data_IF_330778233959
#
_entry.id   IF_330778233959
#
_cell.length_a   1.000
_cell.length_b   1.000
_cell.length_c   1.000
_cell.angle_alpha   90.00
_cell.angle_beta   90.00
_cell.angle_gamma   90.00
#
_symmetry.space_group_name_H-M   'P 1'
#
loop_
_entity.id
_entity.type
_entity.pdbx_description
1 polymer ?
#
# COMPACT_ATOMS: atom_id res chain seq x y z
N UNK A 1 -50.28 -8.44 -3.13
CA UNK A 1 -49.50 -7.46 -4.02
C UNK A 1 -48.45 -7.17 -3.15
N UNK A 2 -46.89 -7.34 -3.87
CA UNK A 2 -45.44 -6.87 -3.13
C UNK A 2 -45.06 -5.45 -3.77
N UNK A 3 -44.74 -4.85 -2.80
CA UNK A 3 -44.18 -3.64 -3.43
C UNK A 3 -42.87 -3.93 -3.10
N UNK A 4 -42.00 -3.24 -3.94
CA UNK A 4 -40.40 -2.96 -4.36
C UNK A 4 -40.10 -2.64 -3.06
N UNK A 5 -38.79 -3.07 -2.16
CA UNK A 5 -37.91 -2.11 -2.00
C UNK A 5 -36.92 -1.94 -2.20
N UNK A 6 -36.82 -0.72 -3.80
CA UNK A 6 -35.67 -0.34 -3.97
C UNK A 6 -35.99 0.71 -4.08
N UNK A 7 -35.67 1.85 -3.09
CA UNK A 7 -35.16 3.43 -2.71
C UNK A 7 -34.98 3.94 -1.53
N UNK A 8 -33.58 3.73 -0.87
CA UNK A 8 -33.23 4.34 -0.10
C UNK A 8 -31.76 4.21 0.09
N UNK A 9 -31.01 3.93 -1.32
CA UNK A 9 -29.74 5.01 -1.27
C UNK A 9 -29.55 6.22 -1.82
N UNK A 10 -29.90 6.86 -0.56
CA UNK A 10 -29.18 8.42 -1.31
C UNK A 10 -27.97 9.10 -1.99
N UNK A 11 -28.04 9.28 -3.27
CA UNK A 11 -26.90 9.17 -4.05
C UNK A 11 -25.99 10.25 -3.26
N UNK A 12 -24.40 9.96 -2.90
CA UNK A 12 -24.06 11.57 -2.30
C UNK A 12 -24.36 12.96 -3.14
N UNK A 13 -24.29 14.14 -2.69
CA UNK A 13 -24.62 15.07 -3.54
C UNK A 13 -23.19 15.11 -4.64
N UNK A 14 -23.28 15.18 -5.79
CA UNK A 14 -21.97 16.23 -6.67
C UNK A 14 -22.19 17.10 -6.50
N UNK A 15 -21.08 17.77 -5.86
CA UNK A 15 -20.59 18.74 -5.26
C UNK A 15 -19.32 18.91 -6.43
N UNK A 16 -19.55 20.08 -7.22
CA UNK A 16 -18.29 20.26 -7.82
C UNK A 16 -16.73 19.80 -7.01
N UNK A 17 -15.89 19.18 -7.12
CA UNK A 17 -14.47 18.91 -7.11
C UNK A 17 -14.27 20.39 -6.89
N UNK A 18 -13.44 20.83 -5.56
CA UNK A 18 -12.99 22.49 -5.69
C UNK A 18 -11.89 22.16 -6.24
N UNK A 19 -10.96 23.37 -6.99
CA UNK A 19 -10.09 23.40 -7.35
C UNK A 19 -8.94 24.23 -6.66
N UNK A 20 -7.52 24.04 -6.62
CA UNK A 20 -6.58 24.07 -5.84
C UNK A 20 -6.76 25.91 -6.32
N UNK A 21 -6.50 26.50 -5.65
CA UNK A 21 -5.63 27.82 -5.66
C UNK A 21 -4.11 28.33 -4.91
N UNK A 22 -3.63 28.56 -6.38
CA UNK A 22 -1.98 29.33 -6.11
C UNK A 22 -1.89 29.81 -4.67
N UNK A 23 -2.77 30.80 -4.29
CA UNK A 23 -2.94 31.88 -3.70
C UNK A 23 -3.11 31.05 -1.90
N UNK A 24 -3.55 29.39 -2.18
CA UNK A 24 -3.29 29.27 -0.39
C UNK A 24 -2.31 28.72 -0.29
N UNK A 25 -1.27 28.84 -0.79
CA UNK A 25 0.20 28.71 0.16
C UNK A 25 0.28 29.96 0.97
N UNK A 26 -0.23 30.64 1.30
CA UNK A 26 -0.51 31.83 1.56
C UNK A 26 -0.66 31.11 3.46
N UNK A 27 -1.74 30.33 3.85
CA UNK A 27 -2.32 29.25 4.39
C UNK A 27 -1.39 28.15 4.83
N UNK A 28 -0.27 27.37 4.10
CA UNK A 28 1.08 27.00 4.07
C UNK A 28 0.30 25.88 3.88
N UNK A 29 -0.61 25.54 3.24
CA UNK A 29 -1.03 24.25 1.80
C UNK A 29 -0.34 24.38 0.44
N UNK A 30 -0.07 23.18 -0.22
CA UNK A 30 -0.10 23.18 -1.46
C UNK A 30 -1.08 21.79 -1.78
N UNK A 31 -0.95 21.02 -2.98
CA UNK A 31 -1.98 19.99 -3.37
C UNK A 31 -1.37 18.97 -3.72
N UNK A 32 -1.49 17.73 -3.68
CA UNK A 32 -1.42 16.66 -4.43
C UNK A 32 -2.64 15.89 -4.79
N UNK A 33 -2.55 14.70 -6.09
CA UNK A 33 -3.62 13.60 -6.24
C UNK A 33 -3.94 14.27 -7.67
N UNK A 34 -5.07 13.93 -8.07
CA UNK A 34 -5.64 14.06 -9.56
C UNK A 34 -5.80 15.47 -9.82
N UNK A 35 -5.87 15.93 -11.13
CA UNK A 35 -5.92 17.30 -11.26
C UNK A 35 -7.59 17.70 -11.21
N UNK A 36 -8.28 16.72 -11.48
CA UNK A 36 -9.61 16.98 -11.97
C UNK A 36 -9.84 17.07 -9.91
N UNK A 37 -9.20 16.13 -8.99
CA UNK A 37 -9.61 15.98 -8.02
C UNK A 37 -8.78 16.37 -7.02
N UNK A 38 -8.27 17.54 -6.32
CA UNK A 38 -7.05 17.69 -5.79
C UNK A 38 -7.43 17.77 -4.24
N UNK A 39 -6.34 17.23 -3.77
CA UNK A 39 -6.63 17.20 -2.11
C UNK A 39 -5.32 18.15 -1.63
N UNK A 40 -6.24 19.02 -0.18
CA UNK A 40 -5.03 20.01 -0.04
C UNK A 40 -4.08 19.30 1.07
N UNK A 41 -2.51 19.24 0.61
CA UNK A 41 -1.35 18.99 1.81
C UNK A 41 -0.69 20.19 2.62
N UNK A 42 -0.91 20.02 3.64
CA UNK A 42 -0.06 21.12 4.38
C UNK A 42 1.42 20.90 4.14
N UNK A 43 2.31 22.27 3.87
CA UNK A 43 3.43 21.78 3.70
C UNK A 43 4.42 21.61 4.99
N UNK A 44 4.10 22.08 6.33
CA UNK A 44 4.82 22.10 7.47
C UNK A 44 4.87 20.36 7.68
N UNK A 45 4.05 19.68 8.22
CA UNK A 45 3.90 18.34 8.53
C UNK A 45 3.50 17.35 7.44
N UNK A 46 2.92 17.42 6.24
CA UNK A 46 2.40 16.78 5.44
C UNK A 46 0.95 16.66 5.12
N UNK A 47 0.53 16.56 6.32
CA UNK A 47 -0.83 16.13 6.63
C UNK A 47 -2.09 15.98 5.17
N UNK A 48 -2.56 15.51 4.67
CA UNK A 48 -3.42 15.46 3.51
C UNK A 48 -4.78 15.73 4.35
N UNK A 49 -5.81 16.49 3.68
CA UNK A 49 -7.14 17.23 3.95
C UNK A 49 -7.81 16.56 2.71
N UNK A 50 -8.88 16.16 3.21
CA UNK A 50 -10.20 16.45 2.05
C UNK A 50 -10.29 17.05 1.13
N UNK A 51 -10.63 17.13 0.23
CA UNK A 51 -10.96 18.36 -1.45
C UNK A 51 -12.16 19.30 -0.47
N UNK A 52 -12.72 18.77 0.21
CA UNK A 52 -14.09 19.46 0.92
C UNK A 52 -13.45 20.65 1.80
N UNK A 53 -11.79 20.22 2.13
CA UNK A 53 -11.09 21.35 3.14
C UNK A 53 -10.46 22.40 2.27
N UNK A 54 -10.60 21.82 1.06
CA UNK A 54 -10.33 23.07 0.18
C UNK A 54 -10.92 24.40 0.13
N UNK A 55 -11.31 25.09 1.44
CA UNK A 55 -11.64 26.56 1.10
C UNK A 55 -10.86 27.36 2.82
N UNK A 56 -10.60 28.54 2.27
CA UNK A 56 -9.25 29.24 2.90
C UNK A 56 -9.61 29.25 4.62
N UNK A 57 -10.61 29.19 4.97
CA UNK A 57 -11.08 29.43 6.41
C UNK A 57 -10.85 28.14 7.22
N UNK A 58 -10.95 26.91 6.32
CA UNK A 58 -10.34 25.52 6.90
C UNK A 58 -9.59 25.52 6.73
N UNK A 59 -8.19 25.57 6.09
CA UNK A 59 -6.81 25.69 5.92
C UNK A 59 -6.51 26.88 6.56
N UNK A 60 -6.85 27.72 7.18
CA UNK A 60 -6.31 28.98 7.69
C UNK A 60 -6.98 27.87 9.47
N UNK A 61 -7.61 27.81 9.63
CA UNK A 61 -7.53 26.76 11.43
C UNK A 61 -6.80 25.83 11.34
N UNK A 62 -6.28 25.01 10.78
CA UNK A 62 -5.37 24.09 10.84
C UNK A 62 -3.93 24.44 10.89
N UNK A 63 -3.53 25.62 10.39
CA UNK A 63 -2.36 26.10 10.41
C UNK A 63 -2.12 26.58 11.83
N UNK A 64 -3.53 27.43 12.38
CA UNK A 64 -3.21 28.06 13.87
C UNK A 64 -3.01 26.79 14.70
N UNK A 65 -4.12 25.42 14.20
CA UNK A 65 -4.67 25.24 15.52
C UNK A 65 -3.22 24.07 15.70
N UNK A 66 -2.19 23.32 14.32
CA UNK A 66 -1.82 22.26 14.27
C UNK A 66 -0.47 22.92 14.61
N UNK A 67 -0.02 24.33 13.64
CA UNK A 67 1.58 24.93 14.06
C UNK A 67 1.00 26.07 14.36
N UNK A 68 1.09 26.67 15.39
CA UNK A 68 1.08 28.31 16.11
C UNK A 68 2.35 28.90 15.90
N UNK A 69 3.69 28.25 16.00
CA UNK A 69 4.58 29.45 15.80
C UNK A 69 4.53 29.75 13.96
N UNK A 70 4.24 29.00 12.84
CA UNK A 70 4.12 29.23 11.84
C UNK A 70 2.66 30.02 11.34
N UNK A 71 1.82 30.35 12.28
CA UNK A 71 0.97 30.62 11.88
C UNK A 71 0.54 32.54 11.43
N UNK A 72 1.60 33.09 11.41
CA UNK A 72 2.24 34.21 10.96
C UNK A 72 3.01 34.96 10.06
N UNK A 73 4.19 33.46 9.78
CA UNK A 73 4.94 33.35 8.36
C UNK A 73 3.92 33.66 7.35
N UNK A 74 4.67 34.07 6.60
CA UNK A 74 4.50 34.95 5.40
C UNK A 74 4.50 34.01 3.93
N UNK A 75 4.06 34.61 3.23
CA UNK A 75 3.58 33.41 1.53
C UNK A 75 4.90 32.96 1.31
N UNK A 76 6.21 33.68 1.34
CA UNK A 76 7.83 33.53 1.05
C UNK A 76 8.29 32.57 1.81
N UNK A 77 7.96 32.08 3.02
CA UNK A 77 8.33 31.14 4.33
C UNK A 77 7.23 30.05 3.47
N UNK A 78 6.51 30.25 3.17
CA UNK A 78 5.47 28.42 2.76
C UNK A 78 6.29 28.14 1.45
N UNK A 79 6.42 28.90 0.40
CA UNK A 79 7.53 28.88 -1.49
C UNK A 79 8.99 28.18 -0.37
N UNK A 80 9.32 28.76 0.53
CA UNK A 80 10.83 27.98 1.09
C UNK A 80 11.04 27.04 1.17
N UNK A 81 9.91 26.34 2.09
CA UNK A 81 9.32 25.47 2.59
C UNK A 81 9.07 24.30 1.40
N UNK A 82 8.11 24.72 0.68
CA UNK A 82 7.91 23.41 -0.44
C UNK A 82 9.17 23.19 -1.35
N UNK A 83 9.82 24.03 -1.66
CA UNK A 83 10.90 24.16 -2.72
C UNK A 83 12.00 23.19 -1.47
N UNK A 84 11.79 23.53 -0.81
CA UNK A 84 13.06 22.30 -0.09
C UNK A 84 12.83 20.89 0.57
N UNK A 85 11.37 20.96 0.39
CA UNK A 85 10.37 19.67 0.34
C UNK A 85 10.59 18.79 -0.90
N UNK A 86 10.48 19.49 -2.17
CA UNK A 86 10.29 19.27 -3.22
C UNK A 86 12.41 18.50 -3.63
N UNK A 87 12.87 19.35 -3.22
CA UNK A 87 14.35 18.79 -3.27
C UNK A 87 14.82 17.89 -2.30
N UNK A 88 14.24 17.85 -1.08
CA UNK A 88 14.10 16.66 -0.34
C UNK A 88 13.43 15.27 -1.03
N UNK A 89 12.50 15.42 -1.33
CA UNK A 89 12.12 14.23 -2.04
C UNK A 89 12.71 13.55 -3.25
N UNK A 90 13.22 14.75 -4.03
CA UNK A 90 13.87 14.09 -5.24
C UNK A 90 15.01 13.57 -4.89
N UNK A 91 16.00 14.07 -3.84
CA UNK A 91 16.93 13.57 -3.00
C UNK A 91 16.72 12.30 -2.60
N UNK A 92 15.38 12.35 -2.21
CA UNK A 92 15.12 10.52 -1.63
C UNK A 92 15.16 9.54 -2.70
N UNK A 93 14.33 10.16 -3.98
CA UNK A 93 13.92 9.51 -5.36
C UNK A 93 15.42 9.16 -5.55
N UNK A 94 16.64 10.14 -5.91
CA UNK A 94 17.66 9.77 -6.37
C UNK A 94 18.59 8.89 -5.52
N UNK A 95 18.43 8.76 -4.16
CA UNK A 95 18.99 8.22 -3.44
C UNK A 95 18.46 6.39 -3.16
N UNK A 96 17.04 6.25 -3.97
CA UNK A 96 16.39 5.00 -3.57
C UNK A 96 16.06 4.41 -5.21
N UNK A 97 16.88 5.21 -6.58
CA UNK A 97 16.96 5.06 -7.80
C UNK A 97 17.36 3.39 -8.13
N UNK A 98 16.80 2.55 -7.79
CA UNK A 98 17.04 1.45 -7.82
C UNK A 98 16.93 0.60 -9.26
N UNK A 99 18.11 0.22 -9.63
CA UNK A 99 18.66 -0.61 -11.01
C UNK A 99 16.43 -1.27 -11.39
N UNK A 100 16.24 -1.24 -12.08
CA UNK A 100 14.98 -2.46 -12.39
C UNK A 100 15.35 -3.80 -12.02
N UNK A 101 16.50 -4.60 -12.69
CA UNK A 101 17.24 -5.93 -12.18
C UNK A 101 17.35 -5.71 -10.98
N UNK A 102 17.15 -4.86 -10.31
CA UNK A 102 17.72 -4.93 -9.01
C UNK A 102 16.65 -5.21 -8.11
N UNK A 103 15.36 -4.06 -8.43
CA UNK A 103 13.81 -4.46 -8.29
C UNK A 103 13.50 -5.56 -8.67
N UNK A 104 13.60 -6.54 -9.67
CA UNK A 104 13.36 -7.71 -10.23
C UNK A 104 14.20 -8.81 -9.03
N UNK A 105 14.70 -8.62 -8.66
CA UNK A 105 15.98 -9.27 -8.35
C UNK A 105 15.68 -9.55 -6.36
N UNK A 106 14.89 -8.35 -6.01
CA UNK A 106 14.93 -8.20 -4.84
C UNK A 106 13.22 -8.80 -5.18
N UNK A 107 12.42 -8.93 -5.79
CA UNK A 107 11.31 -9.91 -5.54
C UNK A 107 11.24 -11.04 -5.51
N UNK A 108 12.27 -11.52 -6.82
CA UNK A 108 12.89 -12.82 -6.91
C UNK A 108 13.14 -13.61 -5.54
N UNK A 109 13.95 -12.98 -4.90
CA UNK A 109 14.28 -13.24 -3.59
C UNK A 109 13.35 -13.22 -2.66
N UNK A 110 12.76 -12.43 -2.19
CA UNK A 110 11.47 -12.27 -1.64
C UNK A 110 10.32 -13.58 -2.05
N UNK A 111 10.29 -14.08 -3.22
CA UNK A 111 9.23 -15.08 -3.45
C UNK A 111 9.88 -16.44 -2.83
N UNK A 112 11.52 -16.43 -3.00
CA UNK A 112 12.00 -17.73 -2.23
C UNK A 112 11.85 -17.69 -1.27
N UNK A 113 11.79 -16.64 -0.36
CA UNK A 113 11.75 -16.81 1.54
C UNK A 113 10.59 -16.88 1.75
N UNK A 114 9.25 -16.59 0.86
CA UNK A 114 8.06 -16.74 1.23
C UNK A 114 7.60 -18.30 0.78
N UNK A 115 8.01 -18.67 -0.14
CA UNK A 115 7.91 -19.77 -0.80
C UNK A 115 8.55 -20.89 0.47
N UNK A 116 9.57 -21.02 0.94
CA UNK A 116 10.37 -21.60 1.75
C UNK A 116 9.72 -21.35 3.74
N UNK A 117 9.02 -20.43 3.53
CA UNK A 117 8.40 -20.26 4.72
C UNK A 117 9.16 -19.77 5.69
N UNK A 118 10.67 -19.14 5.14
CA UNK A 118 11.40 -18.06 5.98
C UNK A 118 11.37 -17.17 6.70
N UNK A 119 11.88 -16.71 7.92
CA UNK A 119 11.73 -15.28 8.32
C UNK A 119 12.18 -14.11 7.78
N UNK A 120 11.01 -13.33 7.12
CA UNK A 120 11.59 -11.96 6.38
C UNK A 120 13.12 -11.48 6.74
N UNK A 121 13.39 -11.30 8.40
CA UNK A 121 14.80 -10.92 8.49
C UNK A 121 16.18 -11.89 7.72
N UNK A 122 16.07 -13.03 7.26
CA UNK A 122 16.57 -13.87 6.37
C UNK A 122 17.39 -13.17 5.24
N UNK A 123 17.05 -12.21 4.97
CA UNK A 123 17.55 -11.91 3.18
C UNK A 123 18.37 -10.67 4.01
N UNK A 124 18.37 -9.94 4.70
CA UNK A 124 19.45 -9.28 5.42
C UNK A 124 20.20 -9.80 6.16
N UNK A 125 19.99 -11.09 7.29
CA UNK A 125 21.02 -11.35 7.90
C UNK A 125 22.07 -12.50 7.32
N UNK A 126 21.61 -12.92 5.99
CA UNK A 126 22.08 -14.18 5.45
C UNK A 126 22.16 -13.92 4.27
N UNK A 127 21.15 -13.74 3.54
CA UNK A 127 20.84 -14.27 1.72
C UNK A 127 21.89 -13.09 1.59
N UNK A 128 21.68 -11.73 1.95
CA UNK A 128 22.50 -10.58 1.36
C UNK A 128 23.74 -10.62 1.64
N UNK A 129 24.69 -11.17 2.74
CA UNK A 129 26.30 -11.19 2.44
C UNK A 129 26.72 -12.09 2.44
N UNK A 130 25.82 -13.17 1.95
CA UNK A 130 26.53 -14.88 1.71
C UNK A 130 26.54 -14.42 -0.16
N UNK A 131 25.67 -13.47 -0.78
CA UNK A 131 25.72 -13.24 -2.00
C UNK A 131 26.74 -12.03 -2.06
N UNK A 132 27.00 -11.30 -1.43
CA UNK A 132 28.13 -10.40 -1.37
C UNK A 132 29.39 -10.98 -1.37
N UNK A 133 29.57 -11.75 -0.57
CA UNK A 133 30.65 -12.51 -0.15
C UNK A 133 31.37 -13.82 -1.57
N UNK A 134 30.34 -14.32 -2.28
CA UNK A 134 30.66 -14.96 -3.60
C UNK A 134 30.64 -14.47 -4.58
N UNK A 135 30.39 -13.22 -4.54
CA UNK A 135 30.45 -11.68 -5.54
C UNK A 135 31.97 -11.58 -5.32
N UNK A 136 32.21 -11.18 -4.02
CA UNK A 136 33.23 -10.86 -3.89
C UNK A 136 34.61 -11.90 -4.55
N UNK A 137 34.56 -12.67 -3.98
CA UNK A 137 35.31 -14.37 -4.30
C UNK A 137 35.66 -14.68 -5.91
N UNK A 138 34.02 -14.59 -6.19
CA UNK A 138 34.09 -15.25 -7.67
C UNK A 138 34.47 -14.04 -8.77
N UNK A 139 33.91 -12.64 -8.57
CA UNK A 139 33.60 -11.87 -9.50
C UNK A 139 34.75 -11.16 -9.67
N UNK A 140 35.02 -9.91 -7.80
CA UNK A 140 35.53 -9.52 -7.69
C UNK A 140 35.30 -7.96 -6.69
N UNK A 141 35.80 -7.14 -5.88
CA UNK A 141 35.17 -6.55 -5.35
C UNK A 141 34.09 -5.41 -6.06
N UNK A 142 34.30 -5.05 -7.08
CA UNK A 142 33.82 -4.26 -7.76
C UNK A 142 32.26 -3.95 -8.09
N UNK A 143 32.11 -5.42 -8.11
CA UNK A 143 30.95 -6.46 -8.95
C UNK A 143 29.83 -6.37 -7.52
N UNK A 144 30.62 -6.08 -6.34
CA UNK A 144 29.65 -6.00 -4.83
C UNK A 144 28.34 -4.89 -4.85
N UNK A 145 29.19 -3.99 -5.60
CA UNK A 145 28.32 -2.77 -5.61
C UNK A 145 27.40 -2.86 -6.07
N UNK A 146 26.66 -3.53 -7.49
CA UNK A 146 25.78 -4.19 -7.93
C UNK A 146 24.73 -4.74 -6.96
N UNK A 147 25.54 -5.89 -5.81
CA UNK A 147 24.60 -6.33 -5.14
C UNK A 147 23.94 -5.88 -4.42
N UNK A 148 24.77 -4.83 -3.92
CA UNK A 148 24.24 -3.96 -2.75
C UNK A 148 22.96 -3.27 -3.14
N UNK A 149 22.80 -3.11 -4.32
CA UNK A 149 21.79 -2.47 -4.76
C UNK A 149 20.36 -3.26 -4.72
N UNK A 150 20.70 -4.52 -4.39
CA UNK A 150 19.33 -5.39 -4.67
C UNK A 150 18.86 -5.01 -2.74
N UNK A 151 18.07 -4.62 -2.54
CA UNK A 151 17.22 -4.22 -0.93
C UNK A 151 16.13 -5.48 -1.01
N UNK A 152 16.92 -5.91 0.44
CA UNK A 152 16.48 -7.32 1.35
C UNK A 152 16.18 -6.90 2.69
N UNK A 153 16.20 -5.99 2.87
CA UNK A 153 15.87 -5.62 4.72
C UNK A 153 14.51 -6.44 4.53
N UNK A 154 14.06 -6.50 5.85
CA UNK A 154 13.09 -7.25 6.32
C UNK A 154 11.45 -6.70 5.72
N UNK A 155 11.48 -5.53 5.96
CA UNK A 155 10.92 -4.38 5.91
C UNK A 155 10.37 -4.67 3.94
N UNK A 156 11.81 -4.51 3.47
CA UNK A 156 11.31 -4.39 2.15
C UNK A 156 11.08 -6.17 1.26
N UNK A 157 11.47 -7.13 2.05
CA UNK A 157 10.67 -8.80 2.07
C UNK A 157 9.23 -9.02 1.99
N UNK A 158 9.11 -8.07 3.44
CA UNK A 158 7.62 -7.99 3.53
C UNK A 158 6.85 -7.45 2.85
N UNK A 159 6.91 -6.31 2.09
CA UNK A 159 5.91 -5.26 1.14
C UNK A 159 6.03 -5.99 -0.14
N UNK A 160 7.41 -6.99 -0.60
CA UNK A 160 7.19 -7.50 -1.98
C UNK A 160 6.43 -8.61 -1.19
N UNK A 161 6.50 -9.72 -0.83
CA UNK A 161 5.62 -10.53 -0.43
C UNK A 161 4.39 -10.08 -0.51
N UNK A 162 3.66 -8.80 0.35
CA UNK A 162 2.63 -8.35 0.21
C UNK A 162 2.31 -7.92 -1.05
N UNK A 163 2.77 -7.23 -1.98
CA UNK A 163 2.80 -6.77 -3.47
C UNK A 163 2.32 -7.62 -4.01
N UNK A 164 2.96 -8.62 -4.39
CA UNK A 164 2.70 -10.26 -4.76
C UNK A 164 1.19 -10.82 -4.46
N UNK A 165 1.47 -11.00 -3.64
CA UNK A 165 -0.02 -11.36 -2.76
C UNK A 165 -1.08 -10.65 -3.16
N UNK A 166 -1.23 -9.42 -3.24
CA UNK A 166 -2.13 -8.12 -3.92
C UNK A 166 -2.24 -8.26 -5.05
N UNK A 167 -1.33 -8.32 -5.99
CA UNK A 167 -1.61 -8.56 -7.57
C UNK A 167 -2.12 -9.68 -7.75
N UNK A 168 -1.61 -11.40 -7.33
CA UNK A 168 -2.21 -12.19 -7.15
C UNK A 168 -3.53 -12.72 -7.33
N UNK A 169 -4.28 -11.97 -6.18
CA UNK A 169 -5.71 -11.47 -5.19
C UNK A 169 -5.92 -10.83 -6.17
N UNK A 170 -5.78 -9.90 -7.20
CA UNK A 170 -6.51 -8.95 -8.12
C UNK A 170 -7.07 -9.86 -9.25
N UNK A 171 -6.01 -10.43 -10.01
CA UNK A 171 -5.80 -11.44 -11.03
C UNK A 171 -6.68 -12.94 -10.40
N UNK A 172 -6.82 -13.20 -9.51
CA UNK A 172 -7.71 -14.00 -8.83
C UNK A 172 -9.71 -13.52 -9.01
N UNK A 173 -9.44 -12.26 -9.03
CA UNK A 173 -11.12 -11.87 -8.36
C UNK A 173 -11.21 -11.28 -10.08
N UNK A 174 -10.36 -10.98 -11.27
CA UNK A 174 -10.79 -10.85 -11.85
C UNK A 174 -11.16 -11.87 -13.18
N UNK A 175 -10.26 -13.23 -12.96
CA UNK A 175 -10.84 -14.68 -13.25
C UNK A 175 -12.40 -14.70 -12.86
N UNK A 176 -12.24 -14.66 -11.60
CA UNK A 176 -13.83 -15.47 -10.86
C UNK A 176 -15.25 -14.14 -11.39
N UNK A 177 -14.90 -13.21 -11.66
CA UNK A 177 -15.76 -12.20 -12.22
C UNK A 177 -16.33 -12.95 -13.69
N UNK A 178 -14.80 -13.45 -14.66
CA UNK A 178 -15.42 -13.62 -15.78
C UNK A 178 -15.66 -15.15 -15.92
N UNK A 179 -15.64 -15.76 -14.42
CA UNK A 179 -15.61 -17.14 -14.74
C UNK A 179 -17.49 -17.47 -14.41
N UNK A 180 -18.08 -18.60 -15.49
CA UNK A 180 -19.45 -18.62 -15.41
C UNK A 180 -19.41 -19.43 -14.22
N UNK A 181 -18.44 -20.38 -13.51
CA UNK A 181 -18.91 -21.40 -12.19
C UNK A 181 -17.56 -21.24 -11.54
N UNK A 182 -17.75 -20.92 -10.09
CA UNK A 182 -16.58 -21.17 -9.64
C UNK A 182 -17.71 -21.99 -8.01
N UNK A 183 -16.55 -22.65 -6.93
CA UNK A 183 -17.17 -22.40 -5.57
C UNK A 183 -16.51 -21.80 -4.78
N UNK A 184 -16.65 -21.73 -3.39
CA UNK A 184 -16.33 -21.18 -2.50
C UNK A 184 -16.45 -22.34 -1.33
N UNK A 185 -15.03 -22.63 -0.68
CA UNK A 185 -15.22 -23.34 0.62
C UNK A 185 -14.53 -22.79 2.10
N UNK A 186 -15.36 -23.07 2.96
CA UNK A 186 -15.34 -22.07 3.87
C UNK A 186 -14.75 -22.90 5.01
N UNK A 187 -13.58 -22.89 5.71
CA UNK A 187 -13.49 -23.74 6.94
C UNK A 187 -13.00 -22.97 8.04
N UNK A 188 -13.33 -23.46 9.15
CA UNK A 188 -12.90 -23.25 10.23
C UNK A 188 -11.59 -24.07 10.77
N UNK A 189 -10.77 -23.48 11.47
CA UNK A 189 -9.33 -24.48 11.84
C UNK A 189 -8.97 -23.86 13.25
N UNK A 190 -8.16 -24.34 14.09
CA UNK A 190 -7.47 -23.74 15.37
C UNK A 190 -5.81 -24.12 14.87
N UNK A 191 -5.43 -22.78 15.63
CA UNK A 191 -3.82 -22.78 15.30
C UNK A 191 -3.04 -23.41 17.02
N UNK A 192 -1.84 -23.64 17.04
CA UNK A 192 -1.36 -23.69 18.48
C UNK A 192 -1.66 -23.24 19.64
N UNK A 193 -2.01 -21.93 19.49
CA UNK A 193 -3.11 -21.10 20.24
C UNK A 193 -3.97 -21.37 20.86
N UNK A 194 -5.03 -22.38 20.11
CA UNK A 194 -6.35 -22.70 20.27
C UNK A 194 -7.20 -21.38 19.55
N UNK A 195 -6.53 -20.40 18.54
CA UNK A 195 -6.81 -18.94 18.33
C UNK A 195 -7.99 -19.92 16.91
N UNK A 196 -9.09 -19.38 16.90
CA UNK A 196 -10.11 -19.78 15.35
C UNK A 196 -9.05 -19.20 14.64
N UNK A 197 -9.36 -19.61 13.20
CA UNK A 197 -8.65 -18.95 11.81
C UNK A 197 -9.47 -19.69 10.69
N UNK A 198 -10.50 -19.14 10.09
CA UNK A 198 -11.37 -18.90 8.99
C UNK A 198 -10.00 -19.21 7.38
N UNK A 199 -10.11 -20.62 7.00
CA UNK A 199 -9.60 -20.47 5.63
C UNK A 199 -11.05 -20.72 4.47
N UNK A 200 -10.46 -19.71 3.57
CA UNK A 200 -11.65 -19.70 2.55
C UNK A 200 -10.41 -20.25 1.21
N UNK A 201 -11.25 -21.21 0.69
CA UNK A 201 -10.53 -21.87 -0.60
C UNK A 201 -11.61 -21.70 -1.96
N UNK A 202 -10.89 -21.26 -2.91
CA UNK A 202 -11.71 -20.73 -4.29
C UNK A 202 -11.31 -22.37 -5.08
N UNK A 203 -12.52 -22.60 -5.77
CA UNK A 203 -12.08 -23.75 -6.86
C UNK A 203 -13.16 -23.23 -8.40
N UNK A 204 -12.24 -22.67 -9.27
CA UNK A 204 -12.66 -22.13 -10.36
C UNK A 204 -12.47 -23.17 -11.36
N UNK A 205 -12.85 -23.50 -12.98
CA UNK A 205 -12.30 -24.03 -13.99
C UNK A 205 -11.67 -22.84 -15.05
N UNK A 206 -10.41 -23.40 -15.30
CA UNK A 206 -9.75 -22.19 -16.32
C UNK A 206 -8.91 -23.31 -17.41
N UNK A 207 -9.35 -22.89 -18.69
CA UNK A 207 -8.98 -23.36 -19.77
C UNK A 207 -9.19 -25.07 -19.27
N UNK A 208 -10.10 -25.22 -19.06
CA UNK A 208 -10.53 -27.20 -18.45
C UNK A 208 -10.14 -27.48 -17.64
N UNK A 209 -9.16 -26.87 -16.72
CA UNK A 209 -8.39 -27.24 -15.24
C UNK A 209 -9.41 -26.95 -14.22
N UNK A 210 -9.25 -27.36 -13.03
CA UNK A 210 -9.89 -27.09 -12.00
C UNK A 210 -8.74 -26.60 -11.33
N UNK A 211 -8.89 -25.27 -10.86
CA UNK A 211 -7.82 -24.65 -9.96
C UNK A 211 -8.09 -24.63 -8.61
N UNK A 212 -7.62 -24.86 -7.04
CA UNK A 212 -7.70 -24.55 -6.32
C UNK A 212 -6.97 -23.76 -5.38
N UNK A 213 -7.39 -22.78 -4.97
CA UNK A 213 -6.46 -21.25 -4.60
C UNK A 213 -7.03 -21.04 -3.02
N UNK A 214 -6.23 -20.76 -2.25
CA UNK A 214 -6.26 -20.45 -1.16
C UNK A 214 -6.81 -19.27 -0.91
N UNK A 215 -7.82 -18.29 -0.62
CA UNK A 215 -7.91 -17.29 -0.93
C UNK A 215 -8.18 -15.99 0.06
N UNK A 216 -7.94 -16.72 1.60
CA UNK A 216 -7.66 -15.79 2.81
C UNK A 216 -7.65 -16.86 3.78
N UNK A 217 -6.75 -16.26 5.31
CA UNK A 217 -6.69 -16.72 6.29
C UNK A 217 -7.32 -15.52 6.75
N UNK A 218 -8.13 -15.71 8.14
CA UNK A 218 -8.84 -14.49 9.15
C UNK A 218 -8.11 -15.66 10.19
N UNK A 219 -7.45 -14.54 11.48
CA UNK A 219 -7.66 -14.75 12.95
C UNK A 219 -8.71 -13.89 13.38
N UNK A 220 -9.62 -14.66 14.39
CA UNK A 220 -10.63 -14.01 15.36
C UNK A 220 -9.81 -13.61 16.43
N UNK A 221 -10.54 -12.88 17.27
CA UNK A 221 -10.59 -12.87 18.44
C UNK A 221 -11.22 -13.25 19.84
N UNK A 222 -12.49 -13.89 19.16
CA UNK A 222 -13.30 -14.63 19.99
C UNK A 222 -14.03 -15.78 18.90
N UNK A 223 -14.96 -16.50 19.94
CA UNK A 223 -15.51 -17.61 19.44
C UNK A 223 -16.82 -17.04 18.42
N UNK A 224 -16.27 -16.79 17.41
CA UNK A 224 -17.64 -16.22 16.38
C UNK A 224 -17.73 -17.52 15.70
N UNK A 225 -18.46 -18.35 15.76
CA UNK A 225 -19.32 -19.58 15.17
C UNK A 225 -19.25 -18.96 13.51
N UNK A 226 -18.34 -20.13 12.24
CA UNK A 226 -18.95 -19.85 11.68
C UNK A 226 -20.46 -19.57 10.54
N UNK A 227 -21.07 -20.01 11.44
CA UNK A 227 -22.73 -19.76 11.65
C UNK A 227 -23.02 -18.29 11.28
N UNK A 228 -22.02 -17.28 11.78
CA UNK A 228 -22.26 -15.75 11.82
C UNK A 228 -22.03 -15.08 10.80
N UNK A 229 -21.38 -15.34 10.56
CA UNK A 229 -20.50 -15.17 8.72
C UNK A 229 -21.34 -15.38 7.41
N UNK A 230 -22.21 -15.70 7.80
CA UNK A 230 -23.36 -16.27 6.24
C UNK A 230 -24.96 -15.71 6.70
N UNK A 231 -24.89 -14.51 7.65
CA UNK A 231 -26.05 -13.94 8.40
C UNK A 231 -26.11 -12.72 8.42
#
# INVERSE_FOLDING_TARGET
>A
MMKNPAQVLQKPKEGSEKKYDEDYIKYGFSWCGDETAPRPQCIICGDQLSNESMVPSKLKRHLYSSHPSCANKDKQYFKRCLEQNKKQKKFMKLAVTVSEKALEASYHVAKLIARQKKPQTVGETLIKAACMEIVRLMLGPNEVKEVNKVSLSADTVKRRIHDMSSDILGTLIKKLLSAEKFALQINETTDIKNKAQLIAIVRFVEETLLKNIIYFVRRFQSELPVKKFFE
#
